data_IF_205148605627
#
_entry.id   IF_205148605627
#
_cell.length_a   1.000
_cell.length_b   1.000
_cell.length_c   1.000
_cell.angle_alpha   90.00
_cell.angle_beta   90.00
_cell.angle_gamma   90.00
#
_symmetry.space_group_name_H-M   'P 1'
#
loop_
_entity.id
_entity.type
_entity.pdbx_description
1 polymer ?
#
# COMPACT_ATOMS: atom_id res chain seq x y z
N UNK A 1 5.30 20.31 -6.22
CA UNK A 1 5.53 19.57 -5.17
C UNK A 1 6.70 18.60 -5.26
N UNK A 2 6.97 18.01 -4.31
CA UNK A 2 8.31 16.95 -3.91
C UNK A 2 7.39 15.50 -4.42
N UNK A 3 7.85 14.77 -5.27
CA UNK A 3 7.03 13.39 -5.38
C UNK A 3 8.32 12.27 -5.86
N UNK A 4 8.41 11.53 -5.36
CA UNK A 4 9.16 10.23 -4.98
C UNK A 4 8.55 8.79 -5.34
N UNK A 5 6.95 9.00 -5.05
CA UNK A 5 5.93 7.76 -5.05
C UNK A 5 4.80 7.58 -5.80
N UNK A 6 4.32 7.09 -6.84
CA UNK A 6 3.09 6.80 -7.02
C UNK A 6 2.56 5.63 -7.06
N UNK A 7 1.38 5.25 -6.92
CA UNK A 7 0.46 4.41 -6.46
C UNK A 7 -1.22 4.12 -6.80
N UNK A 8 -1.31 3.32 -7.38
CA UNK A 8 -2.88 2.91 -8.61
C UNK A 8 -3.30 2.41 -7.15
N UNK A 9 -4.53 2.90 -6.51
CA UNK A 9 -5.45 1.58 -5.61
C UNK A 9 -6.25 1.02 -6.14
N UNK A 10 -7.10 -0.01 -5.38
CA UNK A 10 -8.11 -0.60 -6.12
C UNK A 10 -8.97 -0.59 -7.58
N UNK A 11 -7.93 -1.11 -8.30
CA UNK A 11 -7.92 -1.10 -9.54
C UNK A 11 -8.45 -2.64 -10.09
N UNK A 12 -9.01 -2.34 -11.36
CA UNK A 12 -9.23 -3.50 -12.14
C UNK A 12 -8.88 -4.13 -13.26
N UNK A 13 -7.43 -3.76 -13.05
CA UNK A 13 -6.29 -3.67 -14.36
C UNK A 13 -6.13 -5.47 -14.65
N UNK A 14 -6.01 -6.10 -15.80
CA UNK A 14 -5.83 -7.64 -16.11
C UNK A 14 -4.55 -7.44 -15.91
N UNK A 15 -4.23 -8.66 -15.39
CA UNK A 15 -2.35 -8.94 -15.23
C UNK A 15 -1.88 -8.92 -16.67
N UNK A 16 -2.31 -8.70 -17.38
CA UNK A 16 -1.25 -8.28 -18.77
C UNK A 16 -1.35 -6.77 -19.06
N UNK A 17 -1.86 -5.70 -18.16
CA UNK A 17 -1.96 -4.87 -17.79
C UNK A 17 -0.65 -3.83 -18.04
N UNK A 18 -0.08 -2.72 -18.40
CA UNK A 18 0.61 -1.94 -18.42
C UNK A 18 0.43 -0.60 -17.84
N UNK A 19 1.21 -0.18 -16.37
CA UNK A 19 1.44 1.12 -16.81
C UNK A 19 2.57 1.95 -17.34
N UNK A 20 2.69 3.42 -16.95
CA UNK A 20 3.68 4.59 -17.24
C UNK A 20 3.62 5.65 -16.61
N UNK A 21 4.39 6.19 -15.83
CA UNK A 21 4.20 7.76 -14.90
C UNK A 21 5.35 8.31 -15.47
N UNK A 22 4.84 9.53 -15.90
CA UNK A 22 6.08 10.71 -16.61
C UNK A 22 5.51 12.03 -16.02
N UNK A 23 6.35 12.51 -15.36
CA UNK A 23 6.73 14.00 -14.87
C UNK A 23 7.13 14.75 -15.74
N UNK A 24 6.59 16.15 -15.56
CA UNK A 24 6.65 17.79 -16.66
C UNK A 24 6.70 18.95 -15.31
N UNK A 25 7.38 19.67 -16.28
CA UNK A 25 7.05 20.93 -15.75
C UNK A 25 6.57 22.12 -16.57
N UNK A 26 6.45 21.59 -17.59
CA UNK A 26 6.32 22.23 -19.27
C UNK A 26 4.70 21.49 -19.70
N UNK A 27 4.00 21.18 -18.97
CA UNK A 27 3.09 19.93 -20.01
C UNK A 27 3.59 18.85 -21.11
N UNK A 28 4.61 18.55 -20.63
CA UNK A 28 5.01 17.50 -21.46
C UNK A 28 5.75 17.95 -22.32
N UNK A 29 6.20 19.38 -22.65
CA UNK A 29 7.55 19.44 -23.49
C UNK A 29 8.54 18.78 -23.41
N UNK A 30 8.92 18.84 -22.30
CA UNK A 30 10.41 17.96 -21.57
C UNK A 30 9.66 17.18 -20.15
N UNK A 31 10.66 16.07 -20.25
CA UNK A 31 9.82 14.75 -19.58
C UNK A 31 10.85 14.98 -18.76
N UNK A 32 11.10 15.11 -17.03
CA UNK A 32 12.08 15.01 -15.80
C UNK A 32 11.66 14.06 -15.43
N UNK A 33 10.46 12.98 -15.65
CA UNK A 33 10.81 11.51 -15.13
C UNK A 33 9.55 10.87 -16.39
N UNK A 34 10.60 9.55 -16.09
CA UNK A 34 9.29 8.82 -17.34
C UNK A 34 9.63 7.24 -16.72
N UNK A 35 8.77 6.21 -15.95
CA UNK A 35 9.26 5.30 -15.87
C UNK A 35 9.28 3.81 -16.72
N UNK A 36 9.50 4.30 -18.30
CA UNK A 36 9.20 3.51 -19.37
C UNK A 36 8.08 2.88 -18.82
N UNK A 37 7.85 1.57 -19.84
CA UNK A 37 6.55 0.65 -19.27
C UNK A 37 6.52 -0.36 -18.47
N UNK A 38 5.64 -0.16 -17.01
CA UNK A 38 6.04 -0.98 -16.26
C UNK A 38 4.46 -2.31 -15.95
N UNK A 39 4.96 -3.46 -15.89
CA UNK A 39 3.99 -4.37 -15.52
C UNK A 39 2.68 -3.66 -14.47
N UNK A 40 1.53 -3.64 -14.69
CA UNK A 40 0.57 -3.29 -13.05
C UNK A 40 0.65 -4.13 -12.64
N UNK A 41 0.97 -5.39 -12.38
CA UNK A 41 0.99 -6.56 -11.41
C UNK A 41 2.84 -6.70 -11.36
N UNK A 42 3.13 -7.25 -10.16
CA UNK A 42 4.60 -7.53 -9.82
C UNK A 42 4.17 -8.97 -9.86
N UNK A 43 5.42 -10.16 -10.29
CA UNK A 43 5.32 -11.21 -9.66
C UNK A 43 5.30 -11.37 -8.62
N UNK A 44 4.26 -12.38 -8.46
CA UNK A 44 4.39 -13.21 -6.79
C UNK A 44 5.44 -14.28 -6.20
N UNK A 45 5.85 -14.66 -7.51
CA UNK A 45 6.49 -15.89 -7.84
C UNK A 45 7.61 -16.39 -8.74
N UNK A 46 9.09 -16.31 -8.25
CA UNK A 46 10.27 -16.70 -9.12
C UNK A 46 9.94 -17.96 -10.15
N UNK A 47 10.00 -17.76 -11.02
CA UNK A 47 10.33 -19.09 -12.11
C UNK A 47 10.81 -20.31 -11.17
N UNK A 48 10.22 -21.03 -11.06
CA UNK A 48 10.74 -22.53 -10.52
C UNK A 48 11.06 -22.37 -9.14
N UNK A 49 10.17 -21.58 -8.23
CA UNK A 49 9.75 -21.24 -6.98
C UNK A 49 8.67 -22.23 -6.48
N UNK A 50 7.94 -22.73 -7.32
CA UNK A 50 6.37 -22.92 -7.09
C UNK A 50 6.55 -24.79 -8.33
N UNK A 51 5.60 -25.59 -7.78
CA UNK A 51 5.28 -26.67 -8.11
C UNK A 51 4.14 -26.35 -9.57
N UNK A 52 5.00 -27.15 -10.73
CA UNK A 52 4.33 -26.35 -11.81
C UNK A 52 2.18 -26.70 -11.91
N UNK A 53 1.69 -25.86 -12.54
CA UNK A 53 0.15 -25.66 -12.23
C UNK A 53 -0.89 -24.92 -11.30
N UNK A 54 0.48 -24.31 -10.55
CA UNK A 54 -0.04 -23.49 -9.10
C UNK A 54 0.29 -22.12 -9.35
N UNK A 55 0.98 -21.51 -10.27
CA UNK A 55 1.32 -20.22 -10.62
C UNK A 55 0.90 -20.50 -12.28
N UNK A 56 0.97 -18.74 -12.71
CA UNK A 56 0.95 -18.85 -14.34
C UNK A 56 2.10 -18.65 -14.92
N UNK A 57 2.76 -18.93 -15.88
CA UNK A 57 4.05 -18.89 -17.05
C UNK A 57 4.64 -17.15 -16.69
N UNK A 58 4.54 -16.86 -15.80
CA UNK A 58 5.28 -15.28 -15.12
C UNK A 58 5.15 -15.17 -13.79
N UNK A 59 4.96 -15.89 -12.98
CA UNK A 59 4.70 -15.90 -11.51
C UNK A 59 3.41 -14.91 -11.30
N UNK A 60 2.40 -14.66 -11.73
CA UNK A 60 1.67 -13.40 -11.70
C UNK A 60 0.58 -14.39 -10.50
N UNK A 61 -0.41 -12.90 -10.19
CA UNK A 61 -1.09 -14.03 -8.76
C UNK A 61 -2.38 -14.09 -9.81
N UNK A 62 -3.13 -15.24 -9.31
CA UNK A 62 -4.36 -16.05 -10.13
C UNK A 62 -5.77 -14.92 -10.14
N UNK A 63 -6.41 -15.31 -10.97
CA UNK A 63 -7.55 -13.93 -10.30
C UNK A 63 -8.47 -14.53 -9.28
N UNK A 64 -8.19 -15.50 -8.80
CA UNK A 64 -9.27 -16.00 -7.56
C UNK A 64 -8.48 -15.15 -6.27
N UNK A 65 -7.38 -15.52 -6.10
CA UNK A 65 -6.64 -14.62 -5.24
C UNK A 65 -7.11 -13.13 -5.18
N UNK A 66 -6.50 -12.64 -6.58
CA UNK A 66 -6.72 -10.80 -6.84
C UNK A 66 -7.94 -10.84 -6.16
N UNK A 67 -9.21 -11.69 -6.27
CA UNK A 67 -10.70 -10.75 -6.01
C UNK A 67 -10.15 -10.77 -4.48
N UNK A 68 -9.81 -11.21 -3.84
CA UNK A 68 -9.52 -11.67 -2.21
C UNK A 68 -9.14 -10.22 -1.67
N UNK A 69 -8.21 -9.23 -2.54
CA UNK A 69 -7.86 -7.94 -1.74
C UNK A 69 -7.83 -6.58 -2.75
N UNK A 70 -7.51 -5.74 -1.78
CA UNK A 70 -7.81 -4.69 -2.92
C UNK A 70 -6.25 -4.35 -3.81
N UNK A 71 -6.67 -4.38 -5.19
CA UNK A 71 -5.25 -4.86 -6.45
C UNK A 71 -4.70 -3.06 -6.34
N UNK A 72 -3.37 -3.25 -5.53
CA UNK A 72 -2.40 -1.91 -5.49
C UNK A 72 -1.53 -2.50 -6.40
N UNK A 73 -0.98 -1.21 -7.26
CA UNK A 73 0.37 -1.12 -7.74
C UNK A 73 1.39 0.08 -7.93
N UNK A 74 2.23 0.25 -7.43
CA UNK A 74 3.39 1.37 -6.68
C UNK A 74 4.59 1.31 -7.75
N UNK A 75 5.06 2.17 -7.98
CA UNK A 75 6.20 2.82 -8.33
C UNK A 75 7.15 3.73 -7.51
N UNK A 76 7.91 3.32 -6.74
CA UNK A 76 9.25 4.30 -6.12
C UNK A 76 9.96 4.72 -7.55
N UNK A 77 9.91 6.04 -7.20
CA UNK A 77 11.44 7.10 -7.82
C UNK A 77 13.03 6.67 -7.43
N UNK A 78 13.56 6.71 -8.31
CA UNK A 78 15.06 6.26 -7.65
C UNK A 78 15.93 7.73 -6.98
N UNK A 79 14.86 8.96 -7.42
CA UNK A 79 15.34 10.40 -6.67
C UNK A 79 13.99 11.11 -6.95
N UNK A 80 13.85 11.85 -5.48
CA UNK A 80 12.89 12.77 -5.70
C UNK A 80 12.66 13.91 -6.74
N UNK A 81 11.80 13.91 -7.22
CA UNK A 81 11.37 15.26 -8.45
C UNK A 81 10.66 16.07 -7.89
N UNK A 82 10.99 17.63 -8.22
CA UNK A 82 9.51 18.54 -8.24
C UNK A 82 9.06 18.25 -9.66
N UNK A 83 7.89 18.13 -9.71
CA UNK A 83 7.08 18.44 -10.71
C UNK A 83 5.38 19.23 -10.59
N UNK A 84 5.17 19.67 -11.73
CA UNK A 84 3.92 20.47 -11.63
C UNK A 84 2.87 19.27 -12.35
N UNK A 85 2.94 18.97 -13.46
CA UNK A 85 2.40 17.72 -14.07
C UNK A 85 3.21 16.11 -14.14
N UNK A 86 1.92 15.44 -13.88
CA UNK A 86 1.63 14.13 -14.14
C UNK A 86 0.99 13.57 -14.92
N UNK A 87 0.96 12.72 -15.80
CA UNK A 87 0.95 11.94 -16.78
C UNK A 87 1.00 10.18 -16.54
N UNK A 88 -0.02 9.59 -16.19
CA UNK A 88 -0.33 8.14 -16.22
C UNK A 88 -0.85 7.87 -17.40
N UNK A 89 -0.23 6.95 -18.24
CA UNK A 89 -0.60 5.39 -19.03
C UNK A 89 -1.34 4.78 -18.64
N UNK A 90 -2.65 4.00 -19.29
CA UNK A 90 -2.71 2.90 -18.52
C UNK A 90 -2.97 1.68 -20.47
N UNK A 91 -2.68 0.94 -20.48
CA UNK A 91 -2.24 0.36 -21.66
C UNK A 91 -2.94 -1.63 -21.33
N UNK A 92 -4.31 -2.07 -21.38
CA UNK A 92 -4.57 -2.76 -21.17
C UNK A 92 -5.99 -3.22 -21.99
N UNK A 93 -5.46 -4.05 -23.07
CA UNK A 93 -6.12 -4.55 -24.25
C UNK A 93 -6.73 -6.09 -23.73
N UNK A 94 -6.67 -6.68 -22.68
CA UNK A 94 -7.16 -8.06 -22.00
C UNK A 94 -8.31 -7.71 -20.80
N UNK A 95 -8.83 -6.96 -20.70
CA UNK A 95 -9.72 -6.45 -19.40
C UNK A 95 -11.15 -6.80 -20.26
N UNK A 96 -11.62 -7.80 -18.97
CA UNK A 96 -12.93 -8.37 -19.75
C UNK A 96 -13.64 -7.92 -19.11
N UNK A 97 -13.73 -6.25 -18.48
CA UNK A 97 -14.61 -5.59 -18.01
C UNK A 97 -15.04 -4.73 -19.18
N UNK A 98 -14.50 -4.77 -19.95
CA UNK A 98 -14.52 -3.42 -21.35
C UNK A 98 -14.31 -1.94 -20.80
N UNK A 99 -13.94 -1.42 -19.30
CA UNK A 99 -13.38 -0.42 -18.94
C UNK A 99 -12.64 -0.65 -17.68
N UNK A 100 -11.81 1.02 -17.67
CA UNK A 100 -11.16 0.67 -16.94
C UNK A 100 -11.16 1.43 -15.45
N UNK A 101 -11.03 1.05 -14.22
CA UNK A 101 -11.49 1.81 -13.45
C UNK A 101 -10.27 1.75 -12.21
N UNK A 102 -10.51 2.28 -11.10
CA UNK A 102 -9.25 2.80 -10.26
C UNK A 102 -10.04 3.63 -9.07
N UNK A 103 -9.94 3.04 -7.93
CA UNK A 103 -10.40 3.97 -6.77
C UNK A 103 -9.54 5.04 -5.91
N UNK A 104 -7.90 4.96 -6.60
CA UNK A 104 -7.52 5.95 -5.92
C UNK A 104 -6.07 6.01 -6.49
N UNK A 105 -5.36 7.55 -6.88
CA UNK A 105 -4.49 7.65 -7.02
C UNK A 105 -3.66 8.15 -6.62
N UNK A 106 -2.42 7.90 -5.74
CA UNK A 106 -1.46 8.14 -4.70
C UNK A 106 0.03 8.66 -5.25
N UNK A 107 -0.13 10.31 -5.04
CA UNK A 107 1.15 10.51 -5.78
C UNK A 107 2.04 11.74 -4.53
N UNK A 108 3.13 11.84 -4.13
CA UNK A 108 3.77 12.16 -3.35
C UNK A 108 5.33 12.23 -2.36
N UNK A 109 5.51 12.38 -1.56
CA UNK A 109 6.85 12.09 -1.35
C UNK A 109 6.25 10.33 -0.19
N UNK A 110 7.47 9.92 -0.51
CA UNK A 110 7.03 8.97 0.63
C UNK A 110 8.14 8.51 1.82
N UNK A 111 7.68 8.18 3.06
CA UNK A 111 8.46 7.93 4.41
C UNK A 111 9.50 6.85 4.09
N UNK A 112 10.59 6.95 4.52
CA UNK A 112 11.34 5.70 4.30
C UNK A 112 11.80 5.63 5.98
N UNK A 113 11.58 5.21 7.17
CA UNK A 113 12.57 5.20 8.67
C UNK A 113 13.98 4.85 8.27
N UNK A 114 14.90 6.07 8.50
CA UNK A 114 16.32 5.13 8.64
C UNK A 114 16.92 4.30 9.19
N UNK A 115 15.98 3.60 10.51
CA UNK A 115 15.51 2.18 11.24
C UNK A 115 14.70 1.78 10.69
N UNK A 116 14.59 0.89 10.34
CA UNK A 116 13.39 -0.03 9.59
C UNK A 116 12.74 -0.46 10.96
N UNK A 117 11.12 -1.15 10.90
CA UNK A 117 10.35 -1.56 11.79
C UNK A 117 10.87 -2.51 12.38
N UNK A 118 10.46 -2.47 13.76
CA UNK A 118 11.30 -3.92 15.01
C UNK A 118 10.71 -5.02 14.42
N UNK A 119 11.24 -6.31 14.93
CA UNK A 119 10.19 -7.64 14.57
C UNK A 119 9.26 -7.68 15.54
N UNK A 120 8.26 -8.43 15.31
CA UNK A 120 6.72 -8.56 15.60
C UNK A 120 6.20 -7.75 14.94
N UNK A 121 6.08 -7.34 13.70
CA UNK A 121 4.85 -6.83 12.82
C UNK A 121 3.88 -7.74 13.06
N UNK A 122 2.80 -7.50 13.24
CA UNK A 122 1.77 -8.07 13.57
C UNK A 122 0.44 -8.19 12.47
N UNK A 123 0.28 -8.67 11.23
CA UNK A 123 -0.78 -8.70 10.20
C UNK A 123 -1.97 -9.59 10.92
N UNK A 124 -3.27 -9.13 10.73
CA UNK A 124 -4.69 -9.63 11.18
C UNK A 124 -5.76 -9.08 10.49
N UNK A 125 -6.65 -9.93 10.73
CA UNK A 125 -7.85 -9.83 10.07
C UNK A 125 -8.77 -9.20 11.38
N UNK A 126 -9.46 -8.42 10.91
CA UNK A 126 -10.49 -7.71 11.97
C UNK A 126 -11.92 -8.24 11.73
N UNK A 127 -12.87 -8.97 12.11
CA UNK A 127 -13.83 -9.32 11.72
C UNK A 127 -15.00 -8.79 12.49
N UNK A 128 -15.83 -7.81 12.48
CA UNK A 128 -16.48 -7.06 13.14
C UNK A 128 -18.01 -7.55 13.03
N UNK A 129 -18.34 -8.51 12.39
CA UNK A 129 -19.48 -9.40 12.57
C UNK A 129 -20.18 -9.63 13.76
N UNK A 130 -21.64 -9.18 13.33
CA UNK A 130 -22.33 -9.32 15.21
C UNK A 130 -22.94 -10.36 15.21
N UNK A 131 -22.58 -11.27 16.29
CA UNK A 131 -22.89 -12.66 16.64
C UNK A 131 -24.36 -13.37 17.30
N UNK A 132 -25.58 -12.89 17.54
CA UNK A 132 -26.71 -12.99 18.72
C UNK A 132 -26.85 -14.62 18.32
N UNK A 133 -27.83 -14.43 19.51
CA UNK A 133 -28.36 -16.14 20.17
C UNK A 133 -29.45 -15.72 20.80
N UNK A 134 -30.84 -16.37 19.96
CA UNK A 134 -32.15 -16.25 20.69
C UNK A 134 -32.31 -17.11 21.82
N UNK A 135 -33.64 -16.85 22.76
CA UNK A 135 -33.52 -18.01 23.62
C UNK A 135 -33.79 -19.12 23.41
N UNK A 136 -34.02 -19.58 22.25
CA UNK A 136 -33.92 -20.68 21.41
C UNK A 136 -33.18 -21.76 21.50
N UNK A 137 -31.66 -20.77 21.20
CA UNK A 137 -30.19 -21.43 20.92
C UNK A 137 -29.64 -21.09 19.47
N UNK A 138 -31.17 -20.53 18.65
CA UNK A 138 -30.85 -20.54 17.31
C UNK A 138 -29.92 -19.30 16.87
N UNK A 139 -28.52 -19.20 15.83
CA UNK A 139 -27.56 -18.18 15.93
C UNK A 139 -27.98 -16.95 14.68
N UNK A 140 -28.44 -16.19 14.70
CA UNK A 140 -28.04 -15.14 14.15
C UNK A 140 -26.65 -14.29 13.46
N UNK A 141 -25.88 -14.20 12.61
CA UNK A 141 -25.20 -13.58 12.26
C UNK A 141 -25.38 -12.30 11.28
N UNK A 142 -25.06 -11.40 11.43
CA UNK A 142 -25.39 -9.75 11.12
C UNK A 142 -23.98 -10.02 10.26
N UNK A 143 -23.26 -10.16 9.03
CA UNK A 143 -21.77 -10.73 8.74
C UNK A 143 -21.39 -8.85 8.19
N UNK A 144 -20.13 -8.73 8.41
CA UNK A 144 -19.89 -7.48 7.87
C UNK A 144 -18.50 -7.59 7.42
N UNK A 145 -18.11 -7.06 6.29
CA UNK A 145 -16.91 -6.69 5.30
C UNK A 145 -15.93 -7.12 6.39
N UNK A 146 -14.59 -8.31 6.35
CA UNK A 146 -13.27 -8.61 7.18
C UNK A 146 -12.50 -7.56 6.26
N UNK A 147 -11.44 -6.87 6.97
CA UNK A 147 -10.85 -5.84 6.95
C UNK A 147 -8.97 -5.94 7.63
N UNK A 148 -7.83 -6.11 6.66
CA UNK A 148 -6.41 -6.26 7.29
C UNK A 148 -6.40 -4.85 8.26
N UNK A 149 -5.52 -5.52 9.40
CA UNK A 149 -4.94 -4.52 10.56
C UNK A 149 -3.46 -4.99 10.61
N UNK A 150 -2.45 -3.68 10.17
CA UNK A 150 -1.22 -4.17 10.70
C UNK A 150 -1.19 -3.05 11.50
N UNK A 151 0.20 -3.70 12.52
CA UNK A 151 0.46 -3.55 13.70
C UNK A 151 2.11 -3.34 13.94
N UNK A 152 3.17 -2.76 13.77
CA UNK A 152 4.08 -2.79 13.77
C UNK A 152 5.03 -1.20 14.85
N UNK A 153 6.25 -1.55 15.41
CA UNK A 153 6.98 -0.88 16.22
C UNK A 153 8.13 -0.44 15.59
N UNK A 154 8.02 0.94 15.54
CA UNK A 154 9.30 1.89 15.17
C UNK A 154 9.89 2.23 16.05
N UNK A 155 11.18 1.75 16.10
CA UNK A 155 11.85 1.84 17.42
C UNK A 155 13.51 2.81 17.52
N UNK A 156 13.68 3.68 18.13
CA UNK A 156 15.44 4.11 18.03
C UNK A 156 15.65 5.08 16.94
N UNK A 157 13.93 6.06 16.44
CA UNK A 157 14.61 6.50 15.66
C UNK A 157 14.78 7.66 16.32
N UNK A 158 15.69 8.66 15.21
CA UNK A 158 16.00 9.95 15.66
C UNK A 158 15.36 11.22 16.23
N UNK A 159 15.80 11.85 16.78
CA UNK A 159 14.89 13.04 16.76
C UNK A 159 14.14 14.04 16.03
N UNK A 160 15.13 14.19 15.01
CA UNK A 160 14.51 14.90 13.73
C UNK A 160 13.57 14.64 12.92
N UNK A 161 14.07 13.11 13.16
CA UNK A 161 13.26 11.84 11.85
C UNK A 161 11.59 11.64 12.40
N UNK A 162 11.26 11.63 13.67
CA UNK A 162 10.30 11.18 14.97
C UNK A 162 9.70 12.30 14.56
N UNK A 163 9.63 13.37 14.75
CA UNK A 163 9.50 14.80 15.06
C UNK A 163 8.73 15.71 13.68
N UNK A 164 9.91 15.28 12.65
CA UNK A 164 9.45 16.14 11.21
C UNK A 164 8.66 15.05 10.35
N UNK A 165 8.94 13.90 9.98
CA UNK A 165 7.91 12.97 9.77
C UNK A 165 6.94 12.63 10.08
N UNK A 166 7.35 11.88 11.28
CA UNK A 166 6.01 11.11 11.71
C UNK A 166 5.09 11.91 12.45
N UNK A 167 5.72 12.71 13.49
CA UNK A 167 4.62 14.05 14.40
C UNK A 167 4.04 15.03 13.59
N UNK A 168 4.80 15.74 12.84
CA UNK A 168 4.18 16.36 12.08
C UNK A 168 3.71 16.35 10.60
N UNK A 169 4.20 15.45 9.84
CA UNK A 169 3.46 14.77 8.80
C UNK A 169 2.60 13.93 8.45
N UNK A 170 2.70 12.97 9.58
CA UNK A 170 1.93 11.66 9.40
C UNK A 170 0.80 11.95 10.53
N UNK A 171 1.24 12.05 11.97
CA UNK A 171 0.49 12.63 12.99
C UNK A 171 0.12 13.84 12.56
N UNK A 172 0.05 14.93 12.99
CA UNK A 172 -1.19 16.79 12.66
C UNK A 172 -1.31 16.39 11.09
N UNK A 173 -1.13 16.05 10.07
CA UNK A 173 -1.65 16.55 8.25
C UNK A 173 -2.30 15.04 8.25
N UNK A 174 -2.00 13.76 8.43
CA UNK A 174 -2.84 13.29 8.27
C UNK A 174 -3.87 12.39 9.49
N UNK A 175 -2.99 12.34 10.57
CA UNK A 175 -3.86 11.20 11.91
C UNK A 175 -4.87 10.63 11.53
N UNK A 176 -5.75 10.31 12.15
CA UNK A 176 -7.07 8.89 11.38
C UNK A 176 -8.46 9.46 10.75
N UNK A 177 -7.85 10.58 10.23
CA UNK A 177 -8.92 10.58 9.23
C UNK A 177 -8.49 11.20 7.50
N UNK A 178 -7.28 10.82 7.38
CA UNK A 178 -6.53 10.65 5.98
C UNK A 178 -6.03 9.18 5.90
N UNK A 179 -6.10 8.84 4.69
CA UNK A 179 -5.20 7.76 4.40
C UNK A 179 -4.05 7.64 3.98
N UNK A 180 -3.44 6.60 4.64
CA UNK A 180 -2.17 6.37 4.01
C UNK A 180 -1.60 4.68 3.24
N UNK A 181 -0.78 4.51 2.68
CA UNK A 181 -0.78 3.48 2.07
C UNK A 181 0.61 2.90 2.85
N UNK A 182 0.81 1.78 3.29
CA UNK A 182 1.84 1.03 4.26
C UNK A 182 2.72 -0.27 2.92
N UNK A 183 3.46 -0.38 3.10
CA UNK A 183 4.48 -1.28 2.21
C UNK A 183 5.55 -1.99 3.18
N UNK A 184 5.26 -2.53 3.45
CA UNK A 184 6.06 -3.30 4.36
C UNK A 184 7.61 -3.61 4.16
N UNK A 185 7.40 -4.28 2.95
CA UNK A 185 8.90 -4.79 2.28
C UNK A 185 8.42 -4.52 0.90
N UNK A 186 9.49 -3.03 0.14
CA UNK A 186 8.90 -2.82 -1.00
C UNK A 186 9.79 -3.75 -1.96
N UNK A 187 10.91 -4.14 -1.78
CA UNK A 187 11.78 -4.84 -2.52
C UNK A 187 10.86 -6.44 -2.74
N UNK A 188 10.13 -6.74 -1.88
CA UNK A 188 9.98 -8.60 -2.22
C UNK A 188 8.06 -8.31 -2.97
N UNK A 189 8.24 -8.47 -4.40
CA UNK A 189 6.97 -8.64 -4.68
C UNK A 189 5.81 -9.92 -4.40
N UNK A 190 6.52 -10.88 -3.63
CA UNK A 190 5.53 -11.95 -3.31
C UNK A 190 4.53 -11.52 -2.45
N UNK A 191 5.20 -10.35 -1.45
CA UNK A 191 4.32 -10.19 -0.43
C UNK A 191 3.31 -8.43 -0.64
N UNK A 192 3.42 -8.02 -1.49
CA UNK A 192 3.20 -7.11 -2.27
C UNK A 192 1.60 -7.04 -1.94
N UNK A 193 0.81 -7.85 -2.80
CA UNK A 193 -0.44 -8.38 -2.07
C UNK A 193 -0.87 -8.46 -1.17
N UNK A 194 -0.48 -9.23 -0.26
CA UNK A 194 -0.97 -9.32 0.98
C UNK A 194 -0.62 -8.85 2.20
N UNK A 195 0.00 -8.02 2.10
CA UNK A 195 1.06 -7.07 3.24
C UNK A 195 0.78 -5.51 2.70
N UNK A 196 0.71 -5.21 1.70
CA UNK A 196 -0.03 -3.40 1.39
C UNK A 196 -0.65 -3.77 1.65
N UNK A 197 -1.04 -2.37 2.98
CA UNK A 197 -2.62 -1.74 3.45
C UNK A 197 -2.60 -0.14 2.91
N UNK A 198 -3.48 -0.09 2.06
CA UNK A 198 -4.12 1.13 1.68
C UNK A 198 -5.60 0.95 3.09
N UNK A 199 -4.88 2.06 3.93
CA UNK A 199 -5.94 2.48 5.11
C UNK A 199 -5.74 3.63 5.93
N UNK A 200 -5.91 3.39 7.28
CA UNK A 200 -6.09 5.03 8.08
C UNK A 200 -5.33 4.82 9.23
N UNK A 201 -4.78 5.34 9.84
CA UNK A 201 -3.55 5.42 11.43
C UNK A 201 -5.50 4.97 11.80
N UNK A 202 -5.09 4.00 12.77
CA UNK A 202 -6.61 3.18 13.81
C UNK A 202 -6.67 4.54 14.98
N UNK A 203 -5.53 4.96 15.56
CA UNK A 203 -5.30 6.04 16.47
C UNK A 203 -4.05 6.37 15.84
N UNK A 204 -3.70 7.56 16.69
CA UNK A 204 -2.41 8.20 16.95
C UNK A 204 -2.29 8.36 18.33
N UNK A 205 -1.20 7.14 18.71
CA UNK A 205 -0.38 6.84 19.60
C UNK A 205 0.70 8.00 20.14
N UNK A 206 1.37 7.54 21.49
CA UNK A 206 2.33 8.74 22.12
C UNK A 206 3.47 8.39 21.13
N UNK A 207 4.38 9.13 21.50
CA UNK A 207 5.67 9.30 21.20
C UNK A 207 6.07 8.98 22.24
N UNK A 208 7.67 8.12 22.72
CA UNK A 208 8.26 7.69 24.00
C UNK A 208 9.98 8.05 23.71
N UNK A 209 10.30 8.56 24.40
CA UNK A 209 11.71 8.58 24.73
C UNK A 209 12.15 7.38 25.42
N UNK A 210 12.91 6.61 23.99
CA UNK A 210 13.38 5.28 24.64
C UNK A 210 15.40 5.35 25.85
N UNK A 211 15.59 5.83 24.65
CA UNK A 211 17.21 6.31 25.01
C UNK A 211 17.23 7.36 25.01
N UNK A 212 18.40 8.72 25.40
CA UNK A 212 18.81 9.75 24.92
C UNK A 212 18.65 10.06 23.20
N UNK A 213 18.07 11.17 22.87
CA UNK A 213 17.87 11.18 21.71
C UNK A 213 17.26 10.40 20.54
N UNK A 214 16.91 9.34 21.28
CA UNK A 214 16.05 8.01 20.42
C UNK A 214 14.28 8.16 21.17
N UNK A 215 13.96 7.99 19.94
CA UNK A 215 12.28 7.61 19.91
C UNK A 215 11.53 6.55 19.76
N UNK A 216 10.81 6.03 20.54
CA UNK A 216 9.89 4.71 19.87
C UNK A 216 8.34 4.79 19.36
N UNK A 217 7.74 4.70 18.85
CA UNK A 217 6.44 4.39 18.72
C UNK A 217 5.91 3.42 17.87
N UNK A 218 4.44 2.51 18.39
CA UNK A 218 3.89 1.81 17.81
C UNK A 218 2.75 2.68 16.92
N UNK A 219 2.66 1.82 15.29
CA UNK A 219 1.52 2.51 14.19
C UNK A 219 0.58 1.28 14.13
N UNK A 220 -0.62 1.50 14.28
CA UNK A 220 -1.99 0.46 13.79
C UNK A 220 -2.42 1.28 12.53
N UNK A 221 -2.52 0.70 11.15
CA UNK A 221 -2.96 0.83 10.57
C UNK A 221 -4.30 -0.17 10.13
N UNK A 222 -5.85 0.42 10.09
CA UNK A 222 -6.89 -0.51 9.63
C UNK A 222 -6.84 0.22 7.69
N UNK A 223 -7.34 -1.23 6.93
CA UNK A 223 -7.60 -1.57 5.58
C UNK A 223 -8.77 -0.30 5.53
N UNK A 224 -8.88 0.15 4.35
CA UNK A 224 -10.29 1.24 4.32
C UNK A 224 -10.18 0.21 2.31
N UNK A 225 -11.98 -0.33 3.09
CA UNK A 225 -12.62 -1.60 1.98
C UNK A 225 -13.31 -0.69 1.03
#
# INVERSE_FOLDING_TARGET
KIMDFFALIAHNLSTAATVRWRLSNDNFSTTLYDSGTLNAWAPVEQFGGSPWGVFTWGGLPLASVISLYNASTFTLLPSAQIARYIRLNIADSTNSAGYLEAGRLIVGPAYQPTINYANGVSLEFVDDSRVTKSRGGQVFVDEVRKYRRITFDLNHLPESEIFNNIFNNIDRVKGVSKDVLVIPQPSDSATWLTQNIYGRLAAVGPIENTTLSRYSRTMTIEEII
#
